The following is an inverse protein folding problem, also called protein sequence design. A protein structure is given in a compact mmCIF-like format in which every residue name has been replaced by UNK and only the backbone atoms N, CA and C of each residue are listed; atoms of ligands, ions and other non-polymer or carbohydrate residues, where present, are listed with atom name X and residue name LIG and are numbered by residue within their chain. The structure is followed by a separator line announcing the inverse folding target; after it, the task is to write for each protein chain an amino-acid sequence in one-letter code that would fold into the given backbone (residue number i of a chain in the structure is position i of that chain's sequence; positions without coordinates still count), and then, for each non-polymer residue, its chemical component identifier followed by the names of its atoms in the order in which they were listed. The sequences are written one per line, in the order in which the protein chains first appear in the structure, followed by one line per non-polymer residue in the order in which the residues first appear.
data_IF_628249150973
#
_entry.id   IF_628249150973
#
_cell.length_a   1.000
_cell.length_b   1.000
_cell.length_c   1.000
_cell.angle_alpha   90.00
_cell.angle_beta   90.00
_cell.angle_gamma   90.00
#
_symmetry.space_group_name_H-M   'P 1'
#
loop_
_entity.id
_entity.type
_entity.pdbx_description
1 polymer ?
#
# COMPACT_ATOMS: atom_id res chain seq x y z
N UNK A 1 -19.63 21.45 -9.85
CA UNK A 1 -18.30 22.43 -10.49
C UNK A 1 -16.91 21.88 -9.68
N UNK A 2 -16.68 23.34 -8.80
CA UNK A 2 -15.53 22.87 -8.11
C UNK A 2 -15.81 22.01 -6.74
N UNK A 3 -16.88 21.47 -6.47
CA UNK A 3 -16.95 20.29 -5.32
C UNK A 3 -16.55 18.53 -6.70
N UNK A 4 -17.51 18.64 -7.47
CA UNK A 4 -16.23 17.83 -8.17
C UNK A 4 -15.28 17.24 -8.75
N UNK A 5 -14.37 18.36 -8.72
CA UNK A 5 -13.18 18.66 -9.01
C UNK A 5 -12.13 18.29 -7.99
N UNK A 6 -12.50 18.79 -6.72
CA UNK A 6 -12.63 18.32 -5.44
C UNK A 6 -12.46 16.98 -5.16
N UNK A 7 -13.51 16.38 -5.39
CA UNK A 7 -13.82 14.94 -5.09
C UNK A 7 -13.02 13.82 -5.87
N UNK A 8 -12.81 14.32 -7.52
CA UNK A 8 -11.82 13.83 -8.66
C UNK A 8 -10.26 13.77 -7.88
N UNK A 9 -9.69 14.68 -7.25
CA UNK A 9 -8.54 14.85 -7.16
C UNK A 9 -8.12 14.16 -5.75
N UNK A 10 -9.53 13.70 -4.87
CA UNK A 10 -9.36 13.01 -3.55
C UNK A 10 -9.08 11.36 -4.22
N UNK A 11 -10.14 11.28 -5.24
CA UNK A 11 -9.88 9.95 -5.70
C UNK A 11 -8.72 9.33 -6.28
N UNK A 12 -8.02 10.60 -7.37
CA UNK A 12 -6.72 10.00 -7.93
C UNK A 12 -5.47 10.24 -6.80
N UNK A 13 -5.42 11.16 -5.55
CA UNK A 13 -4.76 10.97 -4.27
C UNK A 13 -4.81 9.67 -3.60
N UNK A 14 -5.63 9.03 -3.49
CA UNK A 14 -6.14 7.25 -2.76
C UNK A 14 -5.71 6.45 -4.02
N UNK A 15 -5.90 6.36 -4.70
CA UNK A 15 -4.92 5.75 -5.96
C UNK A 15 -3.64 5.67 -6.54
N UNK A 16 -2.96 6.99 -5.87
CA UNK A 16 -1.68 7.09 -6.39
C UNK A 16 -1.19 6.50 -4.87
N UNK A 17 -1.87 6.60 -3.76
CA UNK A 17 -1.70 6.63 -2.34
C UNK A 17 -1.19 5.50 -2.75
N UNK A 18 -2.42 4.28 -3.12
CA UNK A 18 -2.41 3.22 -2.63
C UNK A 18 -1.32 2.54 -3.92
N UNK A 19 -1.33 2.63 -4.84
CA UNK A 19 -0.06 1.92 -5.75
C UNK A 19 1.41 2.55 -5.18
N UNK A 20 2.22 3.97 -4.68
CA UNK A 20 2.64 3.67 -3.80
C UNK A 20 3.13 2.90 -2.71
N UNK A 21 2.00 2.31 -1.81
CA UNK A 21 2.06 1.26 -0.74
C UNK A 21 2.16 -0.09 -1.49
N UNK A 22 2.01 -0.27 -2.06
CA UNK A 22 2.12 -1.79 -3.10
C UNK A 22 3.68 -1.60 -3.84
N UNK A 23 4.18 -0.52 -3.80
CA UNK A 23 5.92 -0.15 -4.90
C UNK A 23 6.41 -0.55 -3.34
N UNK A 24 6.30 -0.02 -2.15
CA UNK A 24 6.87 0.29 -0.78
C UNK A 24 7.18 -1.53 -0.79
N UNK A 25 5.67 -1.86 -0.35
CA UNK A 25 5.30 -3.16 -0.65
C UNK A 25 6.15 -4.16 -1.43
N UNK A 26 6.40 -4.31 -2.41
CA UNK A 26 7.14 -4.86 -3.13
C UNK A 26 8.62 -4.95 -2.99
N UNK A 27 9.23 -3.72 -2.26
CA UNK A 27 10.60 -3.45 -2.26
C UNK A 27 11.12 -4.16 -1.24
N UNK A 28 10.06 -4.28 -0.10
CA UNK A 28 10.11 -4.98 1.28
C UNK A 28 10.17 -6.61 1.06
N UNK A 29 9.41 -7.31 0.37
CA UNK A 29 9.66 -8.13 -0.18
C UNK A 29 11.12 -8.58 -0.47
N UNK A 30 11.97 -8.27 -1.49
CA UNK A 30 13.12 -7.76 -1.84
C UNK A 30 13.90 -7.95 -0.51
N UNK A 31 13.53 -7.43 0.77
CA UNK A 31 14.43 -7.08 1.73
C UNK A 31 14.59 -8.63 2.89
N UNK A 32 12.74 -9.24 2.70
CA UNK A 32 12.47 -10.03 3.42
C UNK A 32 13.19 -11.76 2.63
N UNK A 33 13.54 -11.18 1.75
CA UNK A 33 14.42 -12.29 0.78
C UNK A 33 15.98 -12.61 1.25
N UNK A 34 16.18 -11.81 1.07
CA UNK A 34 17.51 -10.71 2.24
C UNK A 34 17.75 -11.21 3.94
N UNK A 35 16.91 -11.26 4.06
CA UNK A 35 16.82 -11.55 5.43
C UNK A 35 16.77 -13.54 5.89
N UNK A 36 15.78 -13.64 5.19
CA UNK A 36 15.40 -15.07 4.57
C UNK A 36 16.77 -15.66 4.82
N UNK A 37 17.26 -15.65 3.99
CA UNK A 37 18.71 -16.29 4.05
C UNK A 37 20.16 -15.95 5.02
N UNK A 38 19.79 -15.19 6.08
CA UNK A 38 20.49 -14.31 7.06
C UNK A 38 19.99 -15.16 8.51
N UNK A 39 20.98 -14.68 9.25
CA UNK A 39 20.85 -15.08 10.81
C UNK A 39 19.61 -14.61 11.47
N UNK A 40 18.85 -13.35 10.34
CA UNK A 40 17.82 -12.62 10.79
C UNK A 40 16.41 -12.55 10.30
N UNK A 41 16.08 -14.57 10.67
CA UNK A 41 15.12 -15.11 10.09
C UNK A 41 13.86 -14.72 10.70
N UNK A 42 13.73 -14.15 12.11
CA UNK A 42 12.99 -13.14 13.26
C UNK A 42 12.46 -11.65 12.28
N UNK A 43 13.52 -11.26 11.79
CA UNK A 43 13.06 -9.95 11.71
C UNK A 43 12.39 -9.92 9.56
N UNK A 44 12.80 -10.88 9.16
CA UNK A 44 12.03 -11.52 7.71
C UNK A 44 10.16 -11.47 8.37
N UNK A 45 9.90 -12.61 9.17
CA UNK A 45 8.86 -12.76 9.82
C UNK A 45 7.55 -11.30 10.11
N UNK A 46 8.66 -10.23 10.76
CA UNK A 46 8.52 -8.85 11.01
C UNK A 46 8.16 -8.17 9.85
N UNK A 47 8.94 -8.09 8.83
CA UNK A 47 8.70 -7.58 7.84
C UNK A 47 7.87 -8.10 7.08
N UNK A 48 7.14 -9.72 6.87
CA UNK A 48 6.19 -9.80 6.37
C UNK A 48 4.86 -9.68 6.48
N UNK A 49 4.85 -9.41 7.99
CA UNK A 49 3.86 -8.83 9.10
C UNK A 49 3.60 -6.94 8.78
N UNK A 50 4.27 -6.39 8.23
CA UNK A 50 4.04 -4.99 7.64
C UNK A 50 3.68 -5.29 6.17
N UNK A 51 4.08 -6.03 5.39
CA UNK A 51 3.94 -6.16 4.17
C UNK A 51 2.27 -6.62 3.85
N UNK A 52 1.57 -7.02 4.78
CA UNK A 52 0.75 -7.65 4.93
C UNK A 52 -0.62 -6.57 5.41
N UNK A 53 -0.38 -5.70 6.47
CA UNK A 53 -0.57 -4.37 6.38
C UNK A 53 -0.79 -3.68 5.78
N UNK A 54 0.12 -3.05 4.40
CA UNK A 54 0.65 -2.35 3.39
C UNK A 54 -1.12 -2.82 2.95
N UNK A 55 -0.50 -3.62 2.53
CA UNK A 55 -1.43 -4.72 1.48
C UNK A 55 -3.25 -4.42 1.57
N UNK A 56 -3.59 -4.43 3.46
CA UNK A 56 -4.78 -4.14 3.88
C UNK A 56 -4.89 -2.98 3.58
N UNK A 57 -4.09 -1.54 3.96
CA UNK A 57 -4.05 -0.44 3.82
C UNK A 57 -4.56 0.16 2.13
N UNK A 58 -3.94 -1.28 1.22
CA UNK A 58 -4.40 -0.43 -0.40
C UNK A 58 -5.60 -0.92 -0.49
N UNK A 59 -6.18 -2.19 0.27
CA UNK A 59 -7.46 -2.07 -0.12
C UNK A 59 -8.51 -1.48 0.40
N UNK A 60 -7.87 -0.99 1.63
CA UNK A 60 -9.16 0.36 1.93
C UNK A 60 -8.87 1.83 1.17
N UNK A 61 -8.34 1.80 0.86
CA UNK A 61 -8.10 2.81 0.16
C UNK A 61 -8.52 3.01 -0.83
N UNK A 62 -8.45 2.07 -1.93
CA UNK A 62 -8.87 1.25 -3.38
C UNK A 62 -10.47 1.59 -3.21
N UNK A 63 -11.23 0.61 -2.19
CA UNK A 63 -12.30 0.71 -1.51
C UNK A 63 -13.14 1.86 -1.37
N UNK A 64 -12.10 2.83 -0.91
CA UNK A 64 -12.99 4.39 -0.70
C UNK A 64 -12.98 5.08 -2.02
N UNK A 65 -12.01 5.00 -2.64
CA UNK A 65 -11.68 5.05 -3.52
C UNK A 65 -12.91 5.15 -5.13
N UNK A 66 -12.97 3.73 -4.69
CA UNK A 66 -14.31 3.36 -5.57
C UNK A 66 -15.51 4.03 -5.00
N UNK A 67 -15.71 4.19 -3.68
CA UNK A 67 -17.25 4.68 -3.10
C UNK A 67 -17.30 6.22 -4.09
N UNK A 68 -16.38 6.67 -4.48
CA UNK A 68 -15.95 7.62 -4.88
C UNK A 68 -16.50 8.24 -6.02
N UNK A 69 -17.95 8.53 -6.63
CA UNK A 69 -18.80 9.39 -7.66
C UNK A 69 -18.62 10.42 -7.97
N UNK A 70 -18.15 10.88 -9.44
CA UNK A 70 -17.99 13.00 -9.63
C UNK A 70 -17.94 12.41 -10.91
#
# INVERSE_FOLDING_TARGET
MAADLRMKAIHDDLQHTAADLERVSLDLRGHVLYLQHSVHQADAAAVLGRIAGLQSSVDDLRGVAETISY
#
